data_IF_946088098000
#
_entry.id   IF_946088098000
#
_cell.length_a   1.000
_cell.length_b   1.000
_cell.length_c   1.000
_cell.angle_alpha   90.00
_cell.angle_beta   90.00
_cell.angle_gamma   90.00
#
_symmetry.space_group_name_H-M   'P 1'
#
loop_
_entity.id
_entity.type
_entity.pdbx_description
1 polymer ?
#
# COMPACT_ATOMS: atom_id res chain seq x y z
N UNK A 1 -24.10 -22.18 -0.37
CA UNK A 1 -23.58 -23.11 -0.09
C UNK A 1 -22.59 -22.16 0.95
N UNK A 2 -22.44 -22.34 2.66
CA UNK A 2 -21.15 -21.64 2.81
C UNK A 2 -19.77 -22.15 2.94
N UNK A 3 -20.27 -23.29 2.74
CA UNK A 3 -18.58 -24.20 3.22
C UNK A 3 -18.94 -25.50 2.17
N UNK A 4 -17.57 -25.93 1.69
CA UNK A 4 -17.34 -27.25 1.29
C UNK A 4 -16.34 -28.37 2.32
N UNK A 5 -16.43 -28.88 2.81
CA UNK A 5 -15.49 -29.75 4.02
C UNK A 5 -15.40 -30.95 3.78
N UNK A 6 -14.27 -31.27 3.29
CA UNK A 6 -13.24 -32.50 2.66
C UNK A 6 -12.81 -33.48 3.92
N UNK A 7 -12.77 -32.59 5.32
CA UNK A 7 -12.63 -33.61 6.18
C UNK A 7 -12.79 -33.00 7.20
N UNK A 8 -13.72 -33.92 8.34
CA UNK A 8 -14.47 -33.62 9.36
C UNK A 8 -13.42 -34.25 10.79
N UNK A 9 -12.82 -34.07 11.77
CA UNK A 9 -12.88 -35.33 12.86
C UNK A 9 -12.78 -34.48 13.93
N UNK A 10 -13.39 -35.52 14.71
CA UNK A 10 -14.26 -34.83 16.08
C UNK A 10 -13.35 -35.86 17.29
N UNK A 11 -13.11 -35.16 18.56
CA UNK A 11 -12.46 -36.15 19.40
C UNK A 11 -13.04 -35.89 20.81
N UNK A 12 -13.59 -36.74 20.90
CA UNK A 12 -14.28 -36.90 22.07
C UNK A 12 -13.50 -37.69 23.36
N UNK A 13 -13.99 -37.27 24.90
CA UNK A 13 -13.72 -37.53 26.56
C UNK A 13 -13.98 -39.09 26.03
N UNK A 14 -13.00 -40.35 26.16
CA UNK A 14 -13.47 -41.36 26.77
C UNK A 14 -13.24 -41.94 28.37
N UNK A 15 -13.89 -40.38 29.02
CA UNK A 15 -13.56 -40.65 30.35
C UNK A 15 -14.78 -41.47 30.89
N UNK A 16 -16.01 -41.43 30.30
CA UNK A 16 -17.22 -42.07 30.49
C UNK A 16 -17.94 -42.94 29.18
N UNK A 17 -17.23 -43.77 28.94
CA UNK A 17 -17.45 -44.93 27.55
C UNK A 17 -19.11 -45.20 27.55
N UNK A 18 -19.05 -45.69 29.19
CA UNK A 18 -20.51 -46.58 29.22
C UNK A 18 -21.89 -44.98 29.28
N UNK A 19 -21.52 -43.89 29.37
CA UNK A 19 -22.53 -43.51 28.95
C UNK A 19 -22.88 -42.32 28.21
N UNK A 20 -23.26 -42.56 27.15
CA UNK A 20 -23.79 -42.08 26.25
C UNK A 20 -24.28 -40.43 26.23
N UNK A 21 -24.69 -40.36 27.52
CA UNK A 21 -25.40 -38.91 28.06
C UNK A 21 -24.24 -37.64 28.63
N UNK A 22 -22.47 -38.51 28.77
CA UNK A 22 -21.70 -37.73 29.28
C UNK A 22 -20.51 -37.68 27.89
N UNK A 23 -20.71 -37.58 26.40
CA UNK A 23 -19.70 -37.43 25.74
C UNK A 23 -19.56 -36.30 25.63
N UNK A 24 -18.27 -35.64 25.89
CA UNK A 24 -17.80 -34.57 25.92
C UNK A 24 -17.03 -34.23 25.03
N UNK A 25 -17.23 -33.38 23.67
CA UNK A 25 -16.44 -32.91 22.56
C UNK A 25 -14.88 -32.24 22.86
N UNK A 26 -13.73 -32.85 23.22
CA UNK A 26 -12.94 -31.90 23.48
C UNK A 26 -12.13 -30.83 22.07
N UNK A 27 -12.01 -31.57 21.11
CA UNK A 27 -11.68 -30.96 19.71
C UNK A 27 -12.89 -31.19 18.33
N UNK A 28 -12.61 -30.37 17.71
CA UNK A 28 -13.43 -30.68 16.49
C UNK A 28 -12.22 -29.40 15.26
N UNK A 29 -12.24 -30.64 14.28
CA UNK A 29 -11.17 -29.96 13.08
C UNK A 29 -11.36 -30.55 12.15
N UNK A 30 -11.37 -29.12 10.82
CA UNK A 30 -11.90 -29.63 9.92
C UNK A 30 -10.07 -28.81 8.96
N UNK A 31 -10.24 -29.76 8.21
CA UNK A 31 -9.30 -30.06 7.16
C UNK A 31 -9.70 -29.90 5.68
N UNK A 32 -9.03 -29.20 5.04
CA UNK A 32 -9.14 -28.83 3.58
C UNK A 32 -10.96 -28.88 2.86
N UNK A 33 -10.92 -27.54 3.79
CA UNK A 33 -12.42 -26.45 3.55
C UNK A 33 -12.38 -25.56 2.88
N UNK A 34 -13.23 -25.58 1.99
CA UNK A 34 -13.70 -24.38 1.24
C UNK A 34 -14.81 -23.16 2.01
N UNK A 35 -14.42 -21.79 2.51
CA UNK A 35 -15.40 -21.54 2.89
C UNK A 35 -15.85 -20.08 1.42
N UNK A 36 -17.13 -20.11 1.45
CA UNK A 36 -17.76 -19.34 0.34
C UNK A 36 -18.05 -17.86 1.74
N UNK A 37 -17.42 -16.57 2.06
CA UNK A 37 -18.16 -15.51 2.55
C UNK A 37 -18.30 -14.35 1.72
N UNK A 38 -19.51 -13.77 2.82
CA UNK A 38 -19.92 -12.19 1.84
C UNK A 38 -19.89 -11.32 3.02
N UNK A 39 -20.31 -10.25 2.94
CA UNK A 39 -21.36 -8.90 3.69
C UNK A 39 -22.22 -9.92 5.25
N UNK A 40 -22.70 -10.79 4.81
CA UNK A 40 -23.96 -11.38 5.69
C UNK A 40 -23.59 -12.01 6.66
N UNK A 41 -22.38 -12.76 5.93
CA UNK A 41 -21.81 -13.69 7.20
C UNK A 41 -21.04 -13.00 8.39
N UNK A 42 -20.91 -11.28 8.62
CA UNK A 42 -20.26 -10.93 9.68
C UNK A 42 -20.60 -10.87 10.72
N UNK A 43 -21.85 -10.98 10.81
CA UNK A 43 -22.63 -11.24 12.31
C UNK A 43 -22.30 -12.67 12.58
N UNK A 44 -22.40 -13.54 11.76
CA UNK A 44 -22.10 -14.85 12.13
C UNK A 44 -20.73 -14.77 13.24
N UNK A 45 -19.64 -14.09 12.55
CA UNK A 45 -18.33 -14.35 13.22
C UNK A 45 -18.40 -13.50 14.34
N UNK A 46 -19.01 -12.21 14.62
CA UNK A 46 -19.08 -11.75 16.13
C UNK A 46 -19.77 -12.52 17.03
N UNK A 47 -21.00 -13.37 16.68
CA UNK A 47 -21.54 -14.13 17.22
C UNK A 47 -20.77 -15.06 18.14
N UNK A 48 -19.65 -15.55 17.21
CA UNK A 48 -19.19 -16.73 17.57
C UNK A 48 -18.14 -16.24 19.01
N UNK A 49 -17.63 -15.03 18.72
CA UNK A 49 -16.86 -14.07 19.89
C UNK A 49 -17.61 -14.51 20.90
N UNK A 50 -18.91 -14.08 20.67
CA UNK A 50 -19.59 -14.07 22.29
C UNK A 50 -20.54 -15.21 22.77
N UNK A 51 -20.28 -16.35 21.99
CA UNK A 51 -20.98 -17.56 22.18
C UNK A 51 -19.91 -18.37 23.71
N UNK A 52 -20.74 -18.96 24.61
CA UNK A 52 -19.69 -19.72 24.89
C UNK A 52 -19.66 -21.45 24.62
N UNK A 53 -18.90 -21.48 23.99
CA UNK A 53 -18.37 -22.77 23.76
C UNK A 53 -17.86 -23.49 24.42
N UNK A 54 -18.23 -24.39 24.49
CA UNK A 54 -17.88 -25.93 25.62
C UNK A 54 -16.35 -25.62 25.60
N UNK A 55 -15.74 -26.51 26.49
CA UNK A 55 -14.24 -26.76 27.03
C UNK A 55 -13.61 -27.44 25.63
N UNK A 56 -14.28 -27.34 24.69
CA UNK A 56 -13.88 -27.79 22.96
C UNK A 56 -12.92 -26.99 22.57
N UNK A 57 -11.51 -26.82 21.50
CA UNK A 57 -11.16 -26.19 20.86
C UNK A 57 -11.60 -26.69 19.22
N UNK A 58 -12.26 -25.36 18.40
CA UNK A 58 -12.09 -25.39 17.48
C UNK A 58 -11.07 -25.49 16.46
N UNK A 59 -10.56 -26.14 15.46
CA UNK A 59 -9.26 -25.82 14.74
C UNK A 59 -9.80 -26.28 13.42
N UNK A 60 -9.06 -25.56 12.47
CA UNK A 60 -9.28 -25.17 10.93
C UNK A 60 -7.86 -25.48 10.47
N UNK A 61 -7.12 -26.47 9.83
CA UNK A 61 -6.21 -26.41 8.78
C UNK A 61 -6.40 -26.72 7.31
N UNK A 62 -5.08 -26.26 6.61
CA UNK A 62 -5.16 -26.10 4.99
C UNK A 62 -6.29 -25.99 4.41
N UNK A 63 -7.31 -24.87 4.38
CA UNK A 63 -8.65 -24.34 4.04
C UNK A 63 -8.45 -23.37 3.42
N UNK A 64 -9.06 -23.10 2.83
CA UNK A 64 -9.66 -21.18 1.91
C UNK A 64 -10.85 -20.38 2.60
N UNK A 65 -10.51 -19.10 2.61
CA UNK A 65 -11.73 -18.24 2.82
C UNK A 65 -11.75 -17.55 0.92
N UNK A 66 -12.74 -17.83 0.30
CA UNK A 66 -13.20 -16.94 -1.01
C UNK A 66 -14.38 -16.11 -0.57
N UNK A 67 -13.59 -14.43 -0.25
CA UNK A 67 -14.69 -13.88 -0.11
C UNK A 67 -15.32 -13.11 -1.22
N UNK A 68 -16.62 -12.96 -1.22
CA UNK A 68 -17.18 -12.88 -2.33
C UNK A 68 -17.82 -11.80 -2.39
N UNK A 69 -18.68 -10.83 -3.68
CA UNK A 69 -19.16 -10.21 -3.66
C UNK A 69 -20.69 -10.09 -3.71
N UNK A 70 -21.26 -9.34 -3.94
CA UNK A 70 -23.17 -9.74 -3.97
C UNK A 70 -23.80 -10.47 -5.11
N UNK A 71 -22.39 -10.31 -6.30
CA UNK A 71 -22.51 -10.56 -7.67
C UNK A 71 -21.81 -12.54 -7.70
N UNK A 72 -21.58 -12.82 -6.75
CA UNK A 72 -20.60 -14.27 -6.39
C UNK A 72 -19.36 -14.09 -7.05
N UNK A 73 -18.86 -13.07 -7.22
CA UNK A 73 -17.62 -12.96 -8.20
C UNK A 73 -16.41 -13.36 -6.64
N UNK A 74 -15.47 -13.56 -6.93
CA UNK A 74 -14.06 -13.99 -5.98
C UNK A 74 -13.38 -12.50 -5.94
N UNK A 75 -13.69 -11.97 -5.13
CA UNK A 75 -12.70 -11.07 -4.62
C UNK A 75 -11.68 -10.74 -3.87
N UNK A 76 -10.94 -11.98 -3.00
CA UNK A 76 -10.10 -12.37 -2.58
C UNK A 76 -9.90 -13.78 -2.47
N UNK A 77 -8.71 -14.38 -1.96
CA UNK A 77 -8.78 -15.92 -1.47
C UNK A 77 -7.85 -15.29 -0.25
N UNK A 78 -8.26 -16.01 1.08
CA UNK A 78 -7.28 -16.34 2.15
C UNK A 78 -7.34 -17.92 2.38
N UNK A 79 -6.11 -17.56 2.17
CA UNK A 79 -5.58 -19.56 2.84
C UNK A 79 -5.55 -19.50 3.93
N UNK A 80 -5.79 -20.31 4.60
CA UNK A 80 -5.80 -20.41 6.24
C UNK A 80 -4.55 -21.88 6.48
N UNK A 81 -3.19 -21.51 6.56
CA UNK A 81 -2.79 -22.66 7.29
C UNK A 81 -3.39 -23.48 8.52
N UNK A 82 -3.42 -22.65 9.53
CA UNK A 82 -4.13 -23.08 10.67
C UNK A 82 -4.60 -21.98 10.95
N UNK A 83 -6.08 -22.45 12.01
CA UNK A 83 -7.03 -21.21 12.93
C UNK A 83 -7.55 -22.05 14.06
N UNK A 84 -7.33 -21.38 15.17
CA UNK A 84 -7.72 -22.26 16.58
C UNK A 84 -8.90 -21.04 16.82
N UNK A 85 -9.89 -21.49 17.54
CA UNK A 85 -10.60 -21.07 18.56
C UNK A 85 -10.67 -21.53 19.12
N UNK A 86 -10.93 -20.99 20.43
CA UNK A 86 -10.62 -21.79 21.90
C UNK A 86 -11.17 -20.39 22.77
N UNK A 87 -11.52 -21.26 24.27
CA UNK A 87 -11.76 -20.39 25.33
C UNK A 87 -10.98 -20.21 26.69
N UNK A 88 -10.27 -19.00 26.60
CA UNK A 88 -8.94 -18.85 27.63
C UNK A 88 -9.76 -18.87 29.09
N UNK A 89 -9.58 -19.74 29.66
CA UNK A 89 -10.53 -19.97 31.24
C UNK A 89 -9.99 -18.78 32.12
N UNK A 90 -8.57 -18.37 31.96
CA UNK A 90 -7.84 -17.06 32.52
C UNK A 90 -8.18 -15.76 32.23
N UNK A 91 -8.45 -15.78 31.43
CA UNK A 91 -8.81 -14.11 30.76
C UNK A 91 -10.36 -14.12 30.70
N UNK A 92 -11.19 -15.16 30.72
CA UNK A 92 -12.40 -15.13 30.42
C UNK A 92 -12.86 -14.98 28.94
N UNK A 93 -12.12 -15.09 27.91
CA UNK A 93 -12.18 -14.58 26.52
C UNK A 93 -12.29 -15.96 25.64
N UNK A 94 -13.09 -15.61 24.51
CA UNK A 94 -13.20 -16.29 23.31
C UNK A 94 -11.83 -15.70 22.54
N UNK A 95 -11.00 -16.74 21.84
CA UNK A 95 -9.78 -16.25 21.58
C UNK A 95 -9.93 -17.02 20.09
N UNK A 96 -10.01 -16.44 19.24
CA UNK A 96 -9.37 -16.67 17.43
C UNK A 96 -7.81 -16.33 17.25
N UNK A 97 -7.35 -16.99 16.79
CA UNK A 97 -5.74 -17.04 16.71
C UNK A 97 -5.83 -17.90 14.92
N UNK A 98 -5.38 -17.29 14.26
CA UNK A 98 -5.18 -17.82 12.98
C UNK A 98 -3.37 -17.95 12.65
N UNK A 99 -2.83 -18.31 11.09
CA UNK A 99 -2.06 -18.03 10.74
C UNK A 99 -2.32 -18.56 8.92
N UNK A 100 -2.12 -17.72 8.54
CA UNK A 100 -2.95 -17.51 7.11
C UNK A 100 -1.78 -16.92 5.65
N UNK A 101 -2.21 -17.29 4.46
CA UNK A 101 -1.76 -16.63 3.61
C UNK A 101 -2.68 -15.41 2.57
N UNK A 102 -2.53 -14.44 2.72
CA UNK A 102 -2.93 -13.52 1.37
C UNK A 102 -2.57 -13.05 0.09
N UNK A 103 -2.64 -13.31 -0.99
CA UNK A 103 -1.71 -12.55 -2.10
C UNK A 103 -0.24 -12.79 -1.60
N UNK A 104 0.07 -14.17 -1.36
CA UNK A 104 1.17 -15.04 -1.35
C UNK A 104 1.58 -14.04 -0.64
N UNK A 105 0.87 -13.39 0.92
CA UNK A 105 2.00 -12.38 1.92
C UNK A 105 1.40 -13.42 3.36
N UNK A 106 2.00 -14.43 3.37
CA UNK A 106 2.38 -15.01 5.16
C UNK A 106 1.84 -13.56 6.09
N UNK A 107 0.75 -14.02 7.00
CA UNK A 107 0.62 -13.19 7.73
C UNK A 107 -0.31 -14.00 9.23
N UNK A 108 -0.36 -13.56 10.55
CA UNK A 108 -1.26 -14.48 11.49
C UNK A 108 -1.90 -13.12 12.10
N UNK A 109 -3.06 -13.37 12.73
CA UNK A 109 -4.02 -12.84 13.37
C UNK A 109 -4.35 -13.66 14.66
N UNK A 110 -5.06 -12.44 15.44
CA UNK A 110 -5.41 -12.99 16.85
C UNK A 110 -6.60 -12.26 17.15
N UNK A 111 -8.29 -12.40 17.36
CA UNK A 111 -8.90 -11.61 17.53
C UNK A 111 -9.90 -12.29 18.64
N UNK A 112 -9.91 -11.00 19.72
CA UNK A 112 -11.13 -11.23 20.79
C UNK A 112 -12.18 -10.11 21.23
N UNK A 113 -12.50 -10.43 21.67
CA UNK A 113 -13.93 -9.59 22.59
C UNK A 113 -14.05 -9.61 24.09
N UNK A 114 -13.48 -8.31 24.97
CA UNK A 114 -13.93 -8.30 25.98
C UNK A 114 -15.20 -8.50 26.12
N UNK A 115 -15.82 -9.26 27.53
CA UNK A 115 -17.08 -9.40 27.95
C UNK A 115 -17.69 -7.75 28.39
N UNK A 116 -16.63 -7.30 29.40
CA UNK A 116 -17.14 -6.57 29.80
C UNK A 116 -16.79 -4.90 29.03
N UNK A 117 -17.60 -4.60 28.92
CA UNK A 117 -18.00 -3.31 27.75
C UNK A 117 -17.81 -4.02 25.59
N UNK A 118 -18.37 -3.77 25.09
CA UNK A 118 -18.64 -4.05 23.45
C UNK A 118 -17.25 -4.10 22.80
N UNK A 119 -16.06 -3.74 23.19
CA UNK A 119 -14.86 -4.10 22.77
C UNK A 119 -14.14 -5.36 21.99
N UNK A 120 -13.74 -4.89 20.83
CA UNK A 120 -13.25 -6.14 20.45
C UNK A 120 -11.46 -6.05 19.84
N UNK A 121 -11.22 -6.81 20.51
CA UNK A 121 -9.03 -6.34 20.08
C UNK A 121 -9.17 -7.35 18.81
N UNK A 122 -8.17 -6.77 17.97
CA UNK A 122 -7.43 -7.24 17.09
C UNK A 122 -6.02 -7.31 16.79
N UNK A 123 -5.43 -8.20 16.46
CA UNK A 123 -3.92 -8.09 16.65
C UNK A 123 -3.41 -8.96 14.82
N UNK A 124 -2.87 -7.39 13.84
CA UNK A 124 -2.73 -8.63 12.95
C UNK A 124 -0.95 -8.81 12.34
N UNK A 125 -0.22 -9.57 12.59
CA UNK A 125 1.34 -9.18 11.53
C UNK A 125 1.38 -10.04 10.58
N UNK A 126 2.13 -9.08 9.95
CA UNK A 126 2.91 -9.49 8.96
C UNK A 126 4.09 -9.85 8.84
N UNK A 127 4.98 -10.37 9.26
CA UNK A 127 6.33 -11.06 9.87
C UNK A 127 7.22 -10.65 9.03
N UNK A 128 6.74 -11.03 7.97
CA UNK A 128 7.70 -10.49 6.17
C UNK A 128 8.17 -9.10 5.97
N UNK A 129 6.88 -8.24 6.31
CA UNK A 129 6.89 -7.01 6.31
C UNK A 129 7.35 -6.40 7.58
N UNK A 130 7.58 -7.05 8.31
CA UNK A 130 8.13 -5.92 9.94
C UNK A 130 6.95 -5.44 10.72
N UNK A 131 5.37 -5.62 10.03
CA UNK A 131 4.49 -4.73 10.25
C UNK A 131 3.42 -5.26 10.79
N UNK A 132 2.67 -4.43 12.03
CA UNK A 132 1.48 -5.08 12.76
C UNK A 132 0.66 -4.03 13.24
N UNK A 133 -0.69 -4.53 12.65
CA UNK A 133 -1.61 -3.70 13.02
C UNK A 133 -2.61 -4.70 14.51
N UNK A 134 -2.51 -3.56 15.63
CA UNK A 134 -3.55 -3.54 16.54
C UNK A 134 -4.35 -2.61 16.84
N UNK A 135 -5.60 -2.98 16.90
CA UNK A 135 -7.00 -2.41 16.55
C UNK A 135 -8.22 -2.70 17.82
N UNK A 136 -8.17 -1.97 18.20
CA UNK A 136 -9.19 -1.52 19.28
C UNK A 136 -10.61 -1.24 18.75
N UNK A 137 -12.11 -1.72 19.03
CA UNK A 137 -13.03 -1.25 18.13
C UNK A 137 -14.44 -1.47 19.32
N UNK A 138 -15.37 0.00 19.30
CA UNK A 138 -16.63 -0.84 20.15
C UNK A 138 -17.97 -1.37 19.10
N UNK A 139 -17.91 -2.44 19.47
CA UNK A 139 -19.51 -3.10 18.21
C UNK A 139 -20.58 -2.83 19.03
N UNK A 140 -21.08 -1.75 18.51
CA UNK A 140 -22.13 -1.27 18.92
C UNK A 140 -23.13 -1.60 17.54
N UNK A 141 -24.84 -1.24 17.31
CA UNK A 141 -25.33 -1.69 15.89
C UNK A 141 -25.14 -0.28 15.57
N UNK A 142 -24.89 -0.62 14.20
CA UNK A 142 -25.04 0.91 13.17
C UNK A 142 -23.34 1.39 12.96
N UNK A 143 -23.38 2.50 13.22
CA UNK A 143 -21.56 2.64 13.45
C UNK A 143 -20.36 2.32 14.31
N UNK A 144 -19.56 2.52 13.78
CA UNK A 144 -18.43 1.35 14.61
C UNK A 144 -16.89 2.01 14.85
N UNK A 145 -16.82 2.73 15.48
CA UNK A 145 -15.27 3.78 16.01
C UNK A 145 -14.46 2.78 16.47
N UNK A 146 -13.08 3.12 15.98
CA UNK A 146 -12.14 2.62 16.05
C UNK A 146 -11.00 3.09 16.57
N UNK A 147 -10.12 2.51 17.37
CA UNK A 147 -8.39 3.17 17.22
C UNK A 147 -7.29 1.73 16.43
N UNK A 148 -6.35 2.18 16.02
CA UNK A 148 -5.54 1.28 15.01
C UNK A 148 -4.32 1.53 15.38
N UNK A 149 -3.64 1.03 15.86
CA UNK A 149 -1.92 1.54 16.08
C UNK A 149 -1.05 0.11 14.90
N UNK A 150 -0.84 1.13 14.34
CA UNK A 150 0.26 0.70 12.80
C UNK A 150 1.63 0.77 13.25
N UNK A 151 2.09 -0.43 13.65
CA UNK A 151 3.45 -0.94 14.03
C UNK A 151 4.02 -1.16 13.07
N UNK A 152 5.41 -0.31 12.46
CA UNK A 152 6.31 -0.63 11.18
C UNK A 152 7.79 -0.69 11.93
N UNK A 153 8.90 -1.79 12.09
CA UNK A 153 9.54 -1.97 12.28
C UNK A 153 9.59 -1.42 14.16
N UNK A 154 10.37 0.07 14.59
CA UNK A 154 10.24 -0.08 15.43
C UNK A 154 9.22 1.49 15.58
N UNK A 155 8.37 2.13 14.59
CA UNK A 155 7.79 3.21 14.43
C UNK A 155 6.41 2.67 14.89
N UNK A 156 5.64 3.30 15.66
CA UNK A 156 4.36 3.18 16.30
C UNK A 156 3.42 4.25 15.73
N UNK A 157 2.37 4.37 14.73
CA UNK A 157 1.36 5.68 14.68
C UNK A 157 0.01 4.96 15.25
N UNK A 158 -0.88 5.83 15.21
CA UNK A 158 -2.17 5.78 15.61
C UNK A 158 -3.19 6.22 14.49
N UNK A 159 -3.99 5.73 14.51
CA UNK A 159 -5.52 5.98 13.50
C UNK A 159 -6.33 5.84 13.93
N UNK A 160 -7.23 6.70 14.02
CA UNK A 160 -8.41 6.59 14.40
C UNK A 160 -9.55 6.46 12.64
N UNK A 161 -10.84 5.94 13.38
CA UNK A 161 -11.76 5.14 11.90
C UNK A 161 -13.00 4.97 12.33
N UNK A 162 -13.75 5.34 11.25
CA UNK A 162 -15.31 5.50 11.64
C UNK A 162 -15.75 4.26 10.43
N UNK A 163 -16.55 3.49 10.54
CA UNK A 163 -16.69 2.38 9.46
C UNK A 163 -18.65 1.90 10.32
N UNK A 164 -19.11 1.78 8.58
CA UNK A 164 -20.04 1.09 9.01
C UNK A 164 -20.30 0.22 7.28
N UNK A 165 -21.45 -0.61 7.08
CA UNK A 165 -22.20 -0.85 6.26
C UNK A 165 -21.23 -0.43 4.91
N UNK A 166 -21.40 0.72 4.61
CA UNK A 166 -21.19 2.06 3.27
C UNK A 166 -19.84 2.14 3.13
N UNK A 167 -19.01 2.66 4.08
CA UNK A 167 -18.35 3.76 3.68
C UNK A 167 -17.40 2.84 5.53
N UNK A 168 -15.83 3.21 4.94
CA UNK A 168 -15.03 2.98 6.31
C UNK A 168 -14.05 4.46 6.09
N UNK A 169 -13.97 5.25 7.09
CA UNK A 169 -13.47 6.64 7.31
C UNK A 169 -12.03 6.71 8.32
N UNK A 170 -11.37 6.96 7.64
CA UNK A 170 -10.08 7.03 8.60
C UNK A 170 -9.09 8.10 9.02
N UNK A 171 -8.67 8.47 9.84
CA UNK A 171 -7.60 9.55 9.98
C UNK A 171 -6.02 9.12 10.63
N UNK A 172 -5.28 9.72 10.24
CA UNK A 172 -4.28 9.07 10.70
C UNK A 172 -3.29 10.58 10.78
N UNK A 173 -2.83 10.64 12.71
CA UNK A 173 -2.24 12.00 13.04
C UNK A 173 -0.65 11.27 13.55
N UNK A 174 0.45 12.11 13.37
CA UNK A 174 1.65 12.27 14.31
C UNK A 174 1.46 13.58 14.50
N UNK A 175 0.37 14.00 15.54
CA UNK A 175 0.57 15.19 16.06
C UNK A 175 2.13 15.39 17.19
N UNK A 176 2.27 14.44 17.66
CA UNK A 176 3.82 14.11 18.73
C UNK A 176 5.07 14.77 18.05
N UNK A 177 4.93 14.36 16.61
CA UNK A 177 6.36 14.95 15.81
C UNK A 177 6.35 16.01 14.86
N UNK A 178 5.22 15.93 13.76
CA UNK A 178 4.73 17.25 13.41
C UNK A 178 3.06 17.32 13.27
N UNK A 179 2.48 18.47 13.48
CA UNK A 179 1.19 18.89 13.68
C UNK A 179 0.92 19.16 12.33
N UNK A 180 1.16 19.51 11.11
CA UNK A 180 1.05 19.71 9.81
C UNK A 180 1.39 17.76 8.99
N UNK A 181 1.59 17.10 9.64
CA UNK A 181 1.50 15.51 8.79
C UNK A 181 0.05 15.35 9.30
N UNK A 182 -0.87 14.90 8.53
CA UNK A 182 -1.93 14.19 8.42
C UNK A 182 -2.45 13.32 7.46
N UNK A 183 -2.58 12.37 7.64
CA UNK A 183 -3.15 11.68 6.51
C UNK A 183 -4.95 11.00 6.97
N UNK A 184 -5.83 11.41 5.71
CA UNK A 184 -7.35 10.93 5.73
C UNK A 184 -7.53 10.46 4.72
N UNK A 185 -8.65 9.40 4.96
CA UNK A 185 -8.92 8.74 4.09
C UNK A 185 -10.61 8.19 4.15
N UNK A 186 -11.41 8.37 2.81
CA UNK A 186 -12.66 7.60 2.77
C UNK A 186 -12.78 6.43 1.69
N UNK A 187 -13.24 5.51 2.20
CA UNK A 187 -13.48 4.21 1.48
C UNK A 187 -14.92 3.79 1.41
N UNK A 188 -15.02 3.63 0.01
CA UNK A 188 -16.95 3.43 0.02
C UNK A 188 -16.45 2.01 -0.44
N UNK A 189 -17.80 1.02 0.02
CA UNK A 189 -17.77 -0.47 -0.28
C UNK A 189 -18.26 -0.68 -1.82
N UNK A 190 -19.64 -0.02 -1.96
CA UNK A 190 -20.63 -0.15 -2.94
C UNK A 190 -20.67 1.35 -3.65
N UNK A 191 -20.37 1.71 -4.52
CA UNK A 191 -18.96 1.10 -5.77
C UNK A 191 -17.69 1.12 -4.60
N UNK A 192 -16.95 0.49 -5.10
CA UNK A 192 -15.68 0.25 -4.15
C UNK A 192 -14.64 1.69 -4.75
N UNK A 193 -14.68 2.45 -4.05
CA UNK A 193 -13.93 4.00 -4.20
C UNK A 193 -13.36 4.16 -2.92
N UNK A 194 -11.69 4.72 -3.14
CA UNK A 194 -11.15 5.18 -2.31
C UNK A 194 -10.78 6.70 -2.58
N UNK A 195 -10.57 7.32 -1.73
CA UNK A 195 -10.34 8.99 -1.64
C UNK A 195 -9.19 9.19 -0.59
N UNK A 196 -8.21 9.10 -0.88
CA UNK A 196 -7.13 9.16 0.33
C UNK A 196 -6.27 10.87 0.25
N UNK A 197 -6.20 11.26 1.16
CA UNK A 197 -5.60 12.62 1.31
C UNK A 197 -4.54 12.29 2.30
N UNK A 198 -3.17 13.30 1.87
CA UNK A 198 -2.47 13.13 2.82
C UNK A 198 -1.42 14.87 2.81
N UNK A 199 -0.97 15.16 4.33
CA UNK A 199 -0.07 16.84 4.44
C UNK A 199 1.12 16.31 5.23
N UNK A 200 2.06 16.41 4.47
CA UNK A 200 4.09 16.45 5.22
C UNK A 200 4.77 17.51 5.11
N UNK A 201 5.31 18.41 5.83
CA UNK A 201 6.25 19.20 5.40
C UNK A 201 7.33 18.84 5.24
N UNK A 202 7.57 17.51 5.19
CA UNK A 202 8.85 16.79 4.24
C UNK A 202 9.04 15.10 3.97
N UNK A 203 8.58 15.42 2.59
CA UNK A 203 7.88 13.82 2.21
C UNK A 203 9.78 12.79 1.60
N UNK A 204 9.66 11.91 2.28
CA UNK A 204 11.00 10.89 2.28
C UNK A 204 10.45 9.92 1.24
N UNK A 205 11.29 10.00 0.12
CA UNK A 205 10.74 9.25 -1.10
C UNK A 205 11.61 7.96 -0.83
N UNK A 206 12.43 7.81 -0.27
CA UNK A 206 13.41 6.75 0.25
C UNK A 206 12.94 5.94 1.20
N UNK A 207 12.37 6.35 2.27
CA UNK A 207 11.48 5.62 3.02
C UNK A 207 10.29 4.80 2.56
N UNK A 208 9.54 5.16 1.70
CA UNK A 208 8.35 4.32 0.86
C UNK A 208 9.51 3.46 0.16
N UNK A 209 9.68 3.76 -0.99
CA UNK A 209 10.39 3.03 -2.01
C UNK A 209 11.88 2.29 -1.80
N UNK A 210 12.71 2.33 -1.01
CA UNK A 210 14.40 1.51 -0.81
C UNK A 210 13.91 1.56 0.74
N UNK A 211 13.95 1.95 1.50
CA UNK A 211 14.13 1.85 3.16
C UNK A 211 13.26 0.72 3.51
N UNK A 212 11.97 1.15 2.59
CA UNK A 212 10.68 -0.17 3.17
C UNK A 212 10.12 -0.49 1.77
N UNK A 213 10.71 -1.46 2.26
CA UNK A 213 10.37 -3.07 0.87
C UNK A 213 9.19 -3.09 0.46
N UNK A 214 8.52 -2.70 2.05
CA UNK A 214 6.76 -3.03 2.18
C UNK A 214 5.70 -2.53 0.58
N UNK A 215 5.83 -1.21 0.24
CA UNK A 215 5.24 -0.62 -0.81
C UNK A 215 5.13 -1.15 -2.09
N UNK A 216 6.89 -1.32 -2.06
CA UNK A 216 7.37 -1.86 -3.33
C UNK A 216 6.73 -3.24 -3.48
N UNK A 217 7.16 -4.07 -2.56
CA UNK A 217 6.11 -5.46 -2.70
C UNK A 217 5.23 -5.58 -2.70
N UNK A 218 3.90 -4.77 -2.28
CA UNK A 218 2.83 -4.70 -2.32
C UNK A 218 1.77 -4.48 -3.64
N UNK A 219 3.13 -3.32 -4.40
CA UNK A 219 2.86 -3.28 -5.77
C UNK A 219 3.19 -4.20 -6.72
N UNK A 220 4.73 -5.07 -6.43
CA UNK A 220 4.69 -6.42 -7.35
C UNK A 220 4.07 -6.71 -6.80
N UNK A 221 3.08 -7.60 -6.10
CA UNK A 221 1.95 -8.51 -6.04
C UNK A 221 0.29 -8.68 -7.14
N UNK A 222 0.87 -7.46 -7.59
CA UNK A 222 -0.27 -6.98 -8.77
C UNK A 222 -1.49 -7.22 -8.19
N UNK A 223 -2.02 -7.23 -6.83
CA UNK A 223 -3.12 -7.03 -5.92
C UNK A 223 -3.74 -5.61 -5.94
N UNK A 224 -3.34 -4.99 -6.38
CA UNK A 224 -4.05 -3.32 -6.73
C UNK A 224 -3.90 -3.59 -8.46
N UNK A 225 -3.95 -4.16 -9.13
CA UNK A 225 -4.21 -4.41 -10.23
C UNK A 225 -5.71 -4.55 -10.87
N UNK A 226 -6.31 -4.62 -9.99
CA UNK A 226 -7.99 -5.44 -9.65
C UNK A 226 -9.25 -4.08 -10.61
N UNK A 227 -9.75 -4.66 -11.33
CA UNK A 227 -10.65 -3.69 -12.42
C UNK A 227 -11.43 -3.19 -10.87
N UNK A 228 -11.87 -3.70 -9.89
CA UNK A 228 -12.98 -3.51 -8.66
C UNK A 228 -12.39 -2.15 -8.24
N UNK A 229 -10.67 -1.78 -8.16
CA UNK A 229 -10.22 -0.77 -7.00
C UNK A 229 -10.47 0.31 -7.82
N UNK A 230 -10.86 1.21 -7.20
CA UNK A 230 -10.48 2.84 -7.24
C UNK A 230 -10.16 3.54 -6.23
N UNK A 231 -8.64 4.00 -6.68
CA UNK A 231 -7.76 4.89 -5.29
C UNK A 231 -7.49 5.77 -6.11
N UNK A 232 -7.52 7.14 -5.15
CA UNK A 232 -7.14 8.20 -5.76
C UNK A 232 -6.25 8.61 -4.07
N UNK A 233 -5.00 8.76 -4.39
CA UNK A 233 -4.27 9.25 -3.31
C UNK A 233 -3.52 10.78 -3.62
N UNK A 234 -3.59 11.83 -2.85
CA UNK A 234 -2.74 12.86 -3.03
C UNK A 234 -1.82 13.47 -1.62
N UNK A 235 -0.71 13.29 -2.07
CA UNK A 235 -0.11 14.01 -0.90
C UNK A 235 0.66 15.22 -1.76
N UNK A 236 0.30 16.47 -0.51
CA UNK A 236 0.80 17.45 -0.35
C UNK A 236 2.11 17.56 -0.03
N UNK A 237 3.33 18.00 -0.21
CA UNK A 237 4.64 18.17 0.83
C UNK A 237 5.29 19.52 0.15
N UNK A 238 5.83 20.58 1.05
CA UNK A 238 6.28 21.39 1.26
C UNK A 238 7.64 21.11 0.95
N UNK A 239 8.64 20.07 1.09
CA UNK A 239 9.83 19.96 0.99
C UNK A 239 10.39 18.41 0.34
N UNK A 240 10.91 18.03 -0.41
CA UNK A 240 11.67 16.53 -0.40
C UNK A 240 12.90 16.08 0.69
N UNK A 241 13.05 15.06 1.11
CA UNK A 241 14.00 14.77 1.56
C UNK A 241 15.12 14.02 0.70
N UNK A 242 16.58 14.49 1.00
CA UNK A 242 17.98 14.72 0.61
C UNK A 242 17.87 15.27 -0.58
N UNK A 243 16.44 15.56 -1.59
CA UNK A 243 16.86 16.44 -2.02
C UNK A 243 16.11 18.28 -2.03
N UNK A 244 17.15 18.97 -1.19
CA UNK A 244 17.04 20.30 -0.58
C UNK A 244 16.24 21.17 -1.44
N UNK A 245 16.81 21.08 -2.65
CA UNK A 245 15.86 22.34 -3.80
C UNK A 245 14.75 21.89 -4.61
N UNK A 246 14.16 20.61 -4.23
CA UNK A 246 12.89 20.26 -4.56
C UNK A 246 11.78 20.67 -3.79
N UNK A 247 10.85 21.31 -3.92
CA UNK A 247 9.99 22.10 -3.15
C UNK A 247 8.18 21.88 -3.88
N UNK A 248 7.45 22.09 -2.84
CA UNK A 248 6.05 22.06 -3.35
C UNK A 248 5.22 20.42 -3.92
N UNK A 249 6.18 19.91 -3.24
CA UNK A 249 5.58 18.08 -3.93
C UNK A 249 4.43 18.64 -4.18
N UNK A 250 3.30 17.71 -5.19
CA UNK A 250 2.04 17.47 -5.26
C UNK A 250 2.29 15.75 -5.92
N UNK A 251 1.93 14.72 -4.86
CA UNK A 251 2.05 13.29 -5.42
C UNK A 251 0.71 13.17 -5.72
N UNK A 252 0.53 12.52 -6.95
CA UNK A 252 -1.25 12.08 -7.06
C UNK A 252 -0.80 10.77 -7.81
N UNK A 253 -1.28 9.94 -6.78
CA UNK A 253 -1.56 8.05 -7.36
C UNK A 253 -3.13 7.31 -7.28
N UNK A 254 -3.20 7.23 -8.97
CA UNK A 254 -4.12 6.58 -8.82
C UNK A 254 -4.08 4.98 -9.57
N UNK A 255 -5.24 4.55 -8.88
CA UNK A 255 -5.48 3.15 -9.61
C UNK A 255 -7.06 3.26 -9.93
N UNK A 256 -6.93 2.97 -11.07
CA UNK A 256 -8.33 2.92 -12.03
C UNK A 256 -8.41 1.57 -13.08
N UNK A 257 -9.60 0.64 -13.18
CA UNK A 257 -9.60 -0.19 -13.54
C UNK A 257 -8.23 -1.06 -13.49
N UNK A 258 -7.94 -1.52 -12.47
CA UNK A 258 -6.60 -2.27 -12.46
C UNK A 258 -5.24 -1.59 -12.97
N UNK A 259 -5.42 -0.35 -13.83
CA UNK A 259 -3.92 0.56 -14.19
C UNK A 259 -3.97 1.50 -12.88
N UNK A 260 -2.57 1.48 -12.82
CA UNK A 260 -1.81 2.51 -11.74
C UNK A 260 -0.74 3.40 -12.56
N UNK A 261 -1.14 4.51 -12.02
CA UNK A 261 -0.39 6.00 -12.67
C UNK A 261 -0.37 6.79 -11.35
N UNK A 262 0.66 7.91 -12.12
CA UNK A 262 0.65 9.33 -11.08
C UNK A 262 0.70 10.18 -11.67
N UNK A 263 -0.28 10.42 -13.16
CA UNK A 263 -0.56 11.40 -13.60
C UNK A 263 -0.53 12.89 -12.57
N UNK A 264 -0.28 13.93 -12.95
CA UNK A 264 -0.48 15.39 -12.58
C UNK A 264 0.49 15.60 -11.31
N UNK A 265 1.47 14.50 -11.36
CA UNK A 265 2.24 14.57 -10.05
C UNK A 265 3.20 15.91 -10.77
N UNK A 266 3.22 17.01 -9.65
CA UNK A 266 3.84 18.01 -9.43
C UNK A 266 5.20 18.38 -8.67
N UNK A 267 5.83 19.32 -9.27
CA UNK A 267 7.57 19.17 -7.84
C UNK A 267 8.05 20.62 -8.39
N UNK A 268 8.79 21.61 -7.79
CA UNK A 268 9.28 22.54 -8.49
C UNK A 268 10.96 22.46 -8.14
N UNK A 269 11.60 22.82 -9.27
CA UNK A 269 13.23 22.74 -8.44
C UNK A 269 13.68 24.37 -8.23
N UNK A 270 13.21 24.94 -6.54
CA UNK A 270 13.57 26.22 -6.58
C UNK A 270 12.52 26.94 -7.28
N UNK A 271 12.35 28.01 -7.40
CA UNK A 271 11.46 29.00 -8.58
C UNK A 271 12.15 28.80 -9.87
N UNK A 272 13.06 28.11 -10.38
CA UNK A 272 13.53 27.88 -11.64
C UNK A 272 12.91 27.08 -12.99
N UNK A 273 12.23 25.81 -11.80
CA UNK A 273 11.48 24.99 -12.97
C UNK A 273 10.23 24.27 -12.33
N UNK A 274 9.35 23.83 -12.88
CA UNK A 274 8.09 23.13 -12.36
C UNK A 274 8.47 21.84 -13.36
N UNK A 275 8.19 20.88 -12.37
CA UNK A 275 7.90 19.63 -13.31
C UNK A 275 6.31 18.68 -13.06
N UNK A 276 6.06 18.69 -14.54
CA UNK A 276 4.72 17.97 -14.49
C UNK A 276 5.04 16.66 -14.99
N UNK A 277 4.13 14.89 -14.26
CA UNK A 277 4.84 14.23 -14.34
C UNK A 277 3.38 13.59 -15.37
N UNK A 278 3.10 13.07 -16.49
CA UNK A 278 1.81 12.88 -17.57
C UNK A 278 2.40 11.45 -17.81
N UNK A 279 1.16 10.98 -18.67
CA UNK A 279 1.31 9.65 -19.15
C UNK A 279 1.97 8.52 -18.42
N UNK A 280 1.70 8.65 -17.69
CA UNK A 280 2.32 7.36 -16.38
C UNK A 280 1.76 6.32 -16.28
N UNK A 281 2.83 4.81 -16.44
CA UNK A 281 1.92 3.80 -15.88
C UNK A 281 3.38 3.16 -15.35
N UNK A 282 2.50 2.66 -14.03
CA UNK A 282 3.20 1.81 -13.11
C UNK A 282 3.12 0.34 -13.57
N UNK A 283 3.84 -0.71 -13.67
CA UNK A 283 3.43 -2.22 -14.02
C UNK A 283 4.61 -2.98 -13.69
N UNK A 284 4.50 -4.51 -13.36
CA UNK A 284 5.70 -5.06 -13.33
C UNK A 284 6.19 -5.67 -14.21
N UNK A 285 7.37 -5.99 -15.05
CA UNK A 285 7.49 -6.87 -15.93
C UNK A 285 8.98 -7.48 -15.11
N UNK A 286 8.74 -8.63 -15.69
CA UNK A 286 10.08 -9.69 -15.40
C UNK A 286 10.50 -9.54 -13.84
N UNK A 287 9.52 -9.25 -12.84
CA UNK A 287 9.42 -9.40 -11.48
C UNK A 287 9.93 -8.06 -10.83
N UNK A 288 10.37 -7.25 -12.12
CA UNK A 288 10.40 -5.94 -11.47
C UNK A 288 9.57 -4.73 -11.61
N UNK A 289 9.31 -3.88 -10.86
CA UNK A 289 8.60 -2.83 -10.58
C UNK A 289 9.06 -1.85 -11.83
N UNK A 290 8.13 -1.12 -12.52
CA UNK A 290 8.29 0.04 -13.62
C UNK A 290 7.51 0.81 -13.61
N UNK A 291 8.36 2.21 -14.02
CA UNK A 291 7.72 2.84 -13.67
C UNK A 291 8.08 4.31 -15.29
N UNK A 292 6.79 3.98 -16.28
CA UNK A 292 6.54 4.34 -17.53
C UNK A 292 6.17 5.80 -17.29
N UNK A 293 6.58 7.05 -17.99
CA UNK A 293 6.04 8.36 -18.11
C UNK A 293 6.71 9.43 -18.74
N UNK A 294 6.39 10.49 -18.84
CA UNK A 294 6.68 11.73 -19.56
C UNK A 294 6.59 12.84 -18.38
N UNK A 295 7.84 13.40 -18.23
CA UNK A 295 8.21 14.19 -17.50
C UNK A 295 8.59 15.60 -18.08
N UNK A 296 7.42 16.60 -17.99
CA UNK A 296 7.06 18.02 -18.70
C UNK A 296 8.03 18.81 -17.43
N UNK A 297 9.22 19.77 -18.10
CA UNK A 297 9.91 20.43 -17.73
C UNK A 297 9.19 22.06 -18.52
N UNK A 298 8.46 23.01 -16.95
CA UNK A 298 8.58 23.81 -17.60
C UNK A 298 9.37 24.97 -17.16
N UNK A 299 10.27 26.23 -17.19
CA UNK A 299 11.30 26.85 -17.23
C UNK A 299 10.69 28.51 -16.51
N UNK A 300 11.01 28.91 -15.90
CA UNK A 300 10.86 29.69 -15.09
C UNK A 300 11.80 31.05 -15.29
N UNK A 301 12.84 30.43 -14.74
CA UNK A 301 14.53 31.29 -14.91
C UNK A 301 15.34 30.62 -15.60
N UNK A 302 15.11 30.72 -16.60
CA UNK A 302 16.64 30.16 -17.66
C UNK A 302 18.22 30.35 -16.78
N UNK A 303 18.06 31.78 -16.41
CA UNK A 303 19.20 32.16 -16.44
C UNK A 303 19.87 31.54 -15.15
N UNK A 304 19.27 31.23 -14.06
CA UNK A 304 19.90 30.15 -12.55
C UNK A 304 20.04 29.25 -13.51
N UNK A 305 19.58 28.25 -14.07
CA UNK A 305 19.52 26.65 -14.67
C UNK A 305 21.25 27.25 -15.50
N UNK A 306 21.46 28.13 -16.30
CA UNK A 306 22.43 28.71 -16.87
C UNK A 306 23.53 28.67 -15.75
N UNK A 307 23.22 29.66 -14.61
CA UNK A 307 24.31 29.98 -13.70
C UNK A 307 24.73 28.43 -12.88
N UNK A 308 23.57 27.62 -12.71
CA UNK A 308 23.89 26.16 -12.22
C UNK A 308 24.58 25.42 -13.05
N UNK A 309 24.61 25.33 -14.31
CA UNK A 309 24.97 24.45 -15.36
C UNK A 309 26.54 25.05 -15.39
N UNK A 310 26.41 26.51 -15.17
CA UNK A 310 27.70 27.26 -15.18
C UNK A 310 27.96 27.15 -16.87
N UNK A 311 27.34 27.49 -17.55
CA UNK A 311 27.69 27.27 -19.25
C UNK A 311 27.83 28.35 -19.43
N UNK A 312 28.72 29.03 -20.49
CA UNK A 312 29.29 30.24 -21.38
C UNK A 312 28.14 31.03 -21.70
N UNK A 313 28.05 32.21 -22.04
CA UNK A 313 27.30 32.98 -22.57
C UNK A 313 26.91 33.03 -23.94
N UNK A 314 28.12 32.08 -24.77
CA UNK A 314 27.45 31.80 -26.21
C UNK A 314 27.07 30.89 -26.52
N UNK A 315 26.67 30.02 -25.38
CA UNK A 315 26.15 28.56 -25.25
C UNK A 315 24.75 28.50 -24.44
N UNK A 316 24.08 29.63 -24.79
CA UNK A 316 22.62 29.88 -24.00
C UNK A 316 21.86 30.34 -24.84
N UNK A 317 21.20 28.90 -25.41
CA UNK A 317 19.69 29.10 -26.11
C UNK A 317 18.17 28.81 -25.61
N UNK A 318 17.56 30.10 -25.81
CA UNK A 318 16.65 30.26 -25.42
C UNK A 318 15.37 28.87 -24.86
N UNK A 319 15.17 28.61 -24.19
CA UNK A 319 14.59 26.78 -24.03
C UNK A 319 13.68 27.63 -22.63
N UNK A 320 12.46 27.37 -23.23
CA UNK A 320 11.04 27.87 -21.96
C UNK A 320 10.45 26.03 -21.74
N UNK A 321 10.95 24.94 -22.46
CA UNK A 321 9.79 24.10 -22.30
C UNK A 321 10.83 22.83 -22.77
N UNK A 322 11.04 21.42 -21.71
CA UNK A 322 11.67 20.78 -21.90
C UNK A 322 10.23 19.34 -21.88
N UNK A 323 10.02 18.16 -22.78
CA UNK A 323 9.30 16.82 -22.67
C UNK A 323 10.44 15.58 -22.49
N UNK A 324 10.44 15.04 -21.70
CA UNK A 324 11.36 13.91 -21.68
C UNK A 324 10.58 12.53 -21.15
N UNK A 325 10.43 11.65 -22.54
CA UNK A 325 9.99 10.45 -21.72
C UNK A 325 10.51 9.26 -21.18
N UNK A 326 10.21 9.05 -20.20
CA UNK A 326 11.49 8.11 -19.24
C UNK A 326 10.97 6.80 -18.83
N UNK A 327 11.65 6.09 -18.79
CA UNK A 327 11.60 4.51 -18.10
C UNK A 327 12.38 3.95 -16.37
N UNK A 328 11.52 4.33 -15.58
CA UNK A 328 12.15 3.60 -14.36
C UNK A 328 12.20 2.73 -13.68
N UNK A 329 12.90 1.85 -13.50
CA UNK A 329 13.31 1.13 -13.15
C UNK A 329 13.36 0.92 -11.21
N UNK A 330 12.95 0.29 -10.55
CA UNK A 330 12.54 0.35 -9.19
C UNK A 330 13.59 -0.28 -8.10
N UNK A 331 13.85 -1.53 -9.04
CA UNK A 331 14.55 -2.73 -8.73
C UNK A 331 15.91 -2.56 -9.18
N UNK A 332 16.31 -2.01 -10.45
CA UNK A 332 17.80 -1.40 -10.54
C UNK A 332 18.09 -0.59 -10.10
N UNK A 333 17.73 0.96 -9.83
CA UNK A 333 17.54 1.90 -9.15
C UNK A 333 17.96 2.78 -10.51
N UNK A 334 17.18 2.71 -11.18
CA UNK A 334 18.09 3.04 -13.19
C UNK A 334 17.15 3.66 -13.85
N UNK A 335 17.36 4.89 -14.40
CA UNK A 335 16.46 6.07 -15.46
C UNK A 335 17.23 5.79 -16.95
N UNK A 336 15.85 5.62 -17.73
CA UNK A 336 16.36 5.87 -19.05
C UNK A 336 15.59 6.54 -19.84
N UNK A 337 15.76 7.75 -20.75
CA UNK A 337 15.48 8.10 -21.23
C UNK A 337 14.97 7.94 -23.01
N UNK A 338 14.27 8.23 -23.20
CA UNK A 338 13.82 7.48 -24.44
C UNK A 338 13.58 8.70 -25.33
N UNK A 339 13.43 9.27 -25.29
CA UNK A 339 12.62 10.41 -26.52
C UNK A 339 12.84 11.78 -25.80
N UNK A 340 12.86 12.91 -26.30
CA UNK A 340 13.00 14.61 -25.49
C UNK A 340 12.73 15.31 -26.47
N UNK A 341 11.85 16.09 -26.30
CA UNK A 341 11.39 17.27 -27.15
C UNK A 341 11.81 18.45 -26.25
N UNK A 342 12.75 19.44 -27.06
CA UNK A 342 12.86 21.09 -26.61
C UNK A 342 11.45 21.82 -27.46
N UNK A 343 11.27 22.93 -26.61
CA UNK A 343 10.37 23.92 -27.31
C UNK A 343 9.81 23.30 -28.24
N UNK A 344 8.84 21.86 -28.13
CA UNK A 344 8.01 20.84 -28.68
C UNK A 344 8.59 20.67 -30.02
N UNK A 345 9.90 20.71 -30.21
CA UNK A 345 10.89 20.03 -31.31
C UNK A 345 11.65 18.92 -30.50
N UNK A 346 11.78 17.47 -31.78
CA UNK A 346 12.63 16.62 -31.45
C UNK A 346 14.16 17.46 -31.98
N UNK A 347 14.90 16.77 -30.89
CA UNK A 347 16.39 17.16 -31.43
C UNK A 347 17.27 16.07 -31.47
N UNK A 348 17.56 15.52 -32.84
CA UNK A 348 18.21 13.77 -32.88
C UNK A 348 19.39 14.22 -31.96
N UNK A 349 20.43 15.16 -32.11
CA UNK A 349 21.77 15.32 -31.63
C UNK A 349 21.75 15.09 -29.73
N UNK A 350 20.91 15.67 -28.88
CA UNK A 350 20.16 15.65 -27.98
C UNK A 350 19.50 14.35 -27.29
N UNK A 351 19.25 13.64 -28.12
CA UNK A 351 18.66 12.38 -28.11
C UNK A 351 19.42 11.60 -27.96
N UNK A 352 20.55 11.54 -29.07
CA UNK A 352 21.58 10.52 -29.20
C UNK A 352 22.76 10.94 -27.19
N UNK A 353 22.73 12.44 -26.92
CA UNK A 353 23.74 12.57 -26.05
C UNK A 353 22.67 11.16 -24.93
N UNK A 354 21.80 11.74 -24.36
CA UNK A 354 20.64 11.38 -23.09
C UNK A 354 20.51 10.01 -23.55
N UNK A 355 20.01 9.04 -24.69
CA UNK A 355 20.15 7.90 -24.77
C UNK A 355 21.11 6.73 -24.08
N UNK A 356 22.23 7.53 -24.19
CA UNK A 356 23.19 7.03 -23.55
C UNK A 356 23.77 7.30 -22.17
N UNK A 357 22.38 8.21 -21.46
CA UNK A 357 23.09 8.12 -20.37
C UNK A 357 21.69 6.74 -19.34
N UNK A 358 22.14 6.23 -19.21
CA UNK A 358 21.82 5.42 -18.15
C UNK A 358 22.33 5.70 -17.03
N UNK A 359 21.17 6.44 -16.13
CA UNK A 359 21.18 6.48 -14.64
C UNK A 359 20.65 5.85 -13.95
N UNK A 360 21.55 4.93 -13.29
CA UNK A 360 21.78 4.59 -11.82
C UNK A 360 21.69 5.46 -10.69
N UNK A 361 20.98 4.71 -9.56
CA UNK A 361 21.16 5.58 -8.23
C UNK A 361 22.33 6.17 -7.90
N UNK A 362 23.27 5.76 -8.08
CA UNK A 362 24.95 6.14 -7.70
C UNK A 362 24.96 7.51 -8.38
N UNK A 363 24.34 7.36 -9.96
CA UNK A 363 24.91 8.34 -11.21
C UNK A 363 23.98 9.41 -10.49
N UNK A 364 22.55 9.38 -10.24
CA UNK A 364 21.29 10.02 -10.57
C UNK A 364 21.78 11.09 -9.17
N UNK A 365 22.81 10.81 -8.61
CA UNK A 365 23.07 11.78 -7.02
C UNK A 365 23.92 12.25 -7.06
N UNK A 366 25.07 12.00 -8.13
CA UNK A 366 26.02 12.59 -8.17
C UNK A 366 25.67 13.92 -9.36
N UNK A 367 26.08 15.06 -8.61
CA UNK A 367 25.36 16.57 -8.56
C UNK A 367 26.89 16.73 -9.91
N UNK A 368 28.18 16.42 -10.07
CA UNK A 368 29.03 16.42 -11.00
C UNK A 368 28.91 15.61 -12.02
N UNK A 369 28.30 14.43 -12.13
CA UNK A 369 27.99 13.60 -13.18
C UNK A 369 26.72 14.11 -14.08
N UNK A 370 25.88 14.70 -12.98
CA UNK A 370 24.59 15.16 -13.84
C UNK A 370 24.93 16.00 -14.32
N UNK A 371 25.04 17.16 -13.78
CA UNK A 371 26.08 18.84 -14.72
C UNK A 371 26.37 18.50 -15.91
N UNK A 372 27.58 17.41 -15.57
CA UNK A 372 28.46 17.13 -16.86
C UNK A 372 27.49 16.74 -18.13
N UNK A 373 26.88 15.71 -18.04
CA UNK A 373 25.69 15.18 -18.70
C UNK A 373 25.19 16.39 -19.67
N UNK A 374 24.44 17.20 -18.70
CA UNK A 374 23.57 18.36 -18.62
C UNK A 374 23.86 19.23 -19.64
N UNK A 375 25.24 19.55 -19.36
CA UNK A 375 26.26 20.53 -19.87
C UNK A 375 26.21 19.68 -21.68
N UNK A 376 26.84 18.47 -21.99
CA UNK A 376 26.71 17.76 -23.20
C UNK A 376 25.68 17.66 -24.15
N UNK A 377 24.40 17.39 -23.28
CA UNK A 377 23.12 17.77 -23.70
C UNK A 377 22.65 19.13 -24.18
N UNK A 378 23.38 20.27 -23.73
CA UNK A 378 23.02 21.52 -23.88
C UNK A 378 23.63 22.21 -25.17
N UNK A 379 25.27 21.67 -25.02
CA UNK A 379 25.86 21.60 -26.38
C UNK A 379 25.52 21.08 -27.41
N UNK A 380 24.98 19.94 -27.15
CA UNK A 380 24.14 19.31 -28.32
C UNK A 380 23.31 19.78 -29.30
N UNK A 381 22.61 20.98 -28.14
CA UNK A 381 21.25 21.73 -28.84
C UNK A 381 21.94 23.07 -29.02
N UNK A 382 22.67 23.40 -28.49
CA UNK A 382 23.23 24.97 -29.21
C UNK A 382 24.40 25.18 -30.88
N UNK A 383 24.20 23.51 -30.60
CA UNK A 383 24.77 23.48 -32.23
C UNK A 383 26.88 23.50 -31.92
#
# INVERSE_FOLDING_TARGET
KLSDIKKLKIFVSLNNLFSLEDIIVKDVILENTNFNFNKKHYNFFINLLDNNFSAGNFIIKNSNIFYRNNEQDVLFLNKIKKMKYYYDPKELKNIVSSTNEIFKIPYSFKIHKNKIGNKIFSKINFKFLKFQIESEFNYDDGQKKGLSNFIYKKNKSKAFYDWNDNFFKFSFFDKIKDPSFFYEGNINFNPFYSDLKGNTNKFNFSSIFYDNVFFSELLKTEILNNNNLNIDLRINSNKVSKFHNIIDLILNFKIQEGLIDINDTKFSWNDYLDFTISDSLLYVANNQLILDGKLVLDINNLNEIYKFLQSSRNRRPHIKKIELNFNYNFDQLSMVFNTIKINNKINVKVNNVLRKMLLKNDKLQNKIYFKSKMKEALRAYAG
#
